data_IF_639841176062
#
_entry.id   IF_639841176062
#
_cell.length_a   1.000
_cell.length_b   1.000
_cell.length_c   1.000
_cell.angle_alpha   90.00
_cell.angle_beta   90.00
_cell.angle_gamma   90.00
#
_symmetry.space_group_name_H-M   'P 1'
#
loop_
_entity.id
_entity.type
_entity.pdbx_description
1 polymer ?
#
# COMPACT_ATOMS: atom_id res chain seq x y z
N UNK A 1 -9.64 -6.78 9.66
CA UNK A 1 -9.87 -6.05 8.64
C UNK A 1 -8.45 -6.10 7.79
N UNK A 2 -8.81 -6.30 6.38
CA UNK A 2 -7.61 -6.55 5.26
C UNK A 2 -6.73 -5.39 5.04
N UNK A 3 -6.00 -4.92 5.22
CA UNK A 3 -5.41 -3.44 4.53
C UNK A 3 -4.56 -3.68 3.56
N UNK A 4 -4.49 -3.12 2.31
CA UNK A 4 -3.89 -2.74 1.36
C UNK A 4 -2.68 -1.72 1.74
N UNK A 5 -1.64 -2.02 1.84
CA UNK A 5 0.04 -1.38 2.24
C UNK A 5 -0.01 -0.60 1.23
N UNK A 6 0.58 0.80 0.77
CA UNK A 6 0.90 1.34 0.04
C UNK A 6 2.29 1.97 0.66
N UNK A 7 2.92 2.43 -0.21
CA UNK A 7 4.31 3.25 -0.29
C UNK A 7 4.36 4.29 0.70
N UNK A 8 3.39 5.14 0.59
CA UNK A 8 3.65 6.38 1.05
C UNK A 8 2.92 5.94 2.74
N UNK A 9 2.10 5.08 3.39
CA UNK A 9 2.00 4.95 4.33
C UNK A 9 2.71 3.72 5.37
N UNK A 10 3.89 3.31 4.61
CA UNK A 10 4.71 2.59 5.40
C UNK A 10 5.81 3.24 5.15
N UNK A 11 5.97 3.93 4.24
CA UNK A 11 7.79 5.27 4.63
C UNK A 11 7.06 5.79 5.64
N UNK A 12 6.04 6.23 6.20
CA UNK A 12 5.22 7.32 7.53
C UNK A 12 5.75 6.74 8.91
N UNK A 13 5.42 5.50 8.34
CA UNK A 13 5.05 4.50 10.05
C UNK A 13 6.53 4.68 10.46
N UNK A 14 7.61 4.81 9.52
CA UNK A 14 9.41 4.68 10.21
C UNK A 14 9.89 6.19 10.26
N UNK A 15 9.07 7.08 9.23
CA UNK A 15 9.84 8.33 9.88
C UNK A 15 9.57 9.28 10.86
N UNK A 16 10.33 8.90 11.66
CA UNK A 16 10.05 9.96 13.17
C UNK A 16 9.41 11.19 12.87
N UNK A 17 9.52 11.90 11.73
CA UNK A 17 9.45 13.17 11.28
C UNK A 17 8.26 13.06 10.34
N UNK A 18 6.95 12.29 10.39
CA UNK A 18 5.70 11.98 9.99
C UNK A 18 5.01 11.92 10.67
N UNK A 19 4.30 13.25 10.94
CA UNK A 19 3.15 13.16 11.70
C UNK A 19 1.94 12.21 11.84
N UNK A 20 1.51 11.52 10.69
CA UNK A 20 0.96 10.51 10.52
C UNK A 20 1.67 8.64 10.72
N UNK A 21 2.90 8.86 11.49
CA UNK A 21 4.07 7.97 11.43
C UNK A 21 2.83 7.36 12.49
N UNK A 22 2.77 7.74 13.67
CA UNK A 22 2.67 6.93 14.72
C UNK A 22 1.39 5.95 14.81
N UNK A 23 0.08 7.05 13.59
CA UNK A 23 -0.92 6.01 13.37
C UNK A 23 -0.90 5.11 12.44
N UNK A 24 -0.29 4.76 10.97
CA UNK A 24 0.18 4.41 10.17
C UNK A 24 0.90 2.84 11.10
N UNK A 25 1.83 3.04 12.10
CA UNK A 25 2.50 2.36 12.84
C UNK A 25 1.65 1.14 13.35
N UNK A 26 0.64 2.01 14.52
CA UNK A 26 -0.88 0.81 14.58
C UNK A 26 -1.33 0.49 13.96
N UNK A 27 -1.73 1.29 13.04
CA UNK A 27 -2.83 0.23 11.68
C UNK A 27 -2.12 -1.05 11.03
N UNK A 28 -0.55 -1.10 10.82
CA UNK A 28 0.17 -2.06 10.43
C UNK A 28 0.18 -3.12 11.54
N UNK A 29 0.81 -2.92 12.90
CA UNK A 29 0.52 -3.71 13.80
C UNK A 29 -1.00 -3.82 14.11
N UNK A 30 -1.91 -3.63 13.57
CA UNK A 30 -3.26 -3.87 14.64
C UNK A 30 -3.87 -4.70 13.60
N UNK A 31 -3.64 -4.31 11.96
CA UNK A 31 -4.29 -5.01 11.13
C UNK A 31 -4.59 -6.30 11.13
N UNK A 32 -5.14 -7.37 10.84
CA UNK A 32 -5.29 -8.66 11.21
C UNK A 32 -4.88 -9.06 9.90
N UNK A 33 -4.99 -8.86 8.37
CA UNK A 33 -3.90 -9.17 7.50
C UNK A 33 -3.57 -7.73 6.69
N UNK A 34 -2.25 -7.78 6.35
CA UNK A 34 -1.74 -6.41 5.68
C UNK A 34 -1.33 -7.10 4.26
N UNK A 35 -2.12 -6.62 3.30
CA UNK A 35 -1.17 -7.04 2.20
C UNK A 35 -0.37 -5.96 1.59
N UNK A 36 0.78 -7.21 1.04
CA UNK A 36 2.22 -6.14 1.15
C UNK A 36 2.30 -6.57 -0.65
N UNK A 37 2.24 -5.65 -1.48
CA UNK A 37 2.50 -5.57 -3.18
C UNK A 37 4.20 -5.84 -3.05
N UNK A 38 4.66 -6.55 -4.24
CA UNK A 38 6.13 -6.85 -4.39
C UNK A 38 6.72 -5.52 -4.95
N UNK A 39 5.66 -4.31 -5.69
CA UNK A 39 5.91 -3.45 -6.01
C UNK A 39 5.66 -2.28 -5.37
N UNK A 40 5.25 -2.29 -4.52
CA UNK A 40 5.27 -1.39 -2.99
C UNK A 40 6.77 -1.60 -2.13
N UNK A 41 6.73 -3.19 -2.38
CA UNK A 41 8.06 -3.41 -1.49
C UNK A 41 9.41 -2.71 -1.77
N UNK A 42 9.21 -2.83 -3.44
CA UNK A 42 10.62 -2.59 -4.57
C UNK A 42 10.83 -0.74 -4.25
N UNK A 43 9.22 0.21 -4.06
CA UNK A 43 9.09 1.30 -3.88
C UNK A 43 9.97 1.83 -2.34
N UNK A 44 9.74 0.51 -1.29
CA UNK A 44 9.63 0.98 -0.27
C UNK A 44 11.25 0.83 -0.14
N UNK A 45 11.74 0.16 -0.22
CA UNK A 45 13.13 0.01 -0.79
C UNK A 45 14.61 1.31 -1.17
N UNK A 46 13.52 1.39 -2.45
CA UNK A 46 14.05 2.40 -2.93
C UNK A 46 14.13 3.85 -2.09
N UNK A 47 12.77 4.49 -1.87
CA UNK A 47 12.52 5.50 -1.29
C UNK A 47 13.19 5.63 -0.05
N UNK A 48 13.01 4.44 0.79
CA UNK A 48 13.57 4.31 2.48
C UNK A 48 15.30 4.58 2.38
N UNK A 49 15.93 4.20 1.33
CA UNK A 49 17.14 4.45 1.24
C UNK A 49 17.52 5.99 1.00
N UNK A 50 17.02 6.01 -0.38
CA UNK A 50 16.89 7.49 -0.30
C UNK A 50 16.30 8.42 0.08
N UNK A 51 15.52 8.98 0.97
CA UNK A 51 14.89 9.77 1.96
C UNK A 51 15.29 9.55 3.62
N UNK A 52 15.66 8.37 3.83
CA UNK A 52 15.96 8.01 5.37
C UNK A 52 17.00 7.81 5.52
N UNK A 53 17.66 6.57 5.30
CA UNK A 53 19.15 6.33 5.49
C UNK A 53 19.05 5.21 5.12
N UNK A 54 20.24 3.92 4.88
CA UNK A 54 20.60 2.77 4.24
C UNK A 54 20.38 1.90 5.52
N UNK A 55 20.55 2.75 6.93
CA UNK A 55 20.30 1.54 8.27
C UNK A 55 18.75 1.78 8.35
N UNK A 56 18.07 2.86 8.35
CA UNK A 56 16.60 2.69 7.84
C UNK A 56 16.01 1.72 7.25
N UNK A 57 16.51 1.38 6.32
CA UNK A 57 16.19 0.91 4.85
C UNK A 57 16.29 -0.60 5.51
N UNK A 58 17.42 -1.11 5.95
CA UNK A 58 17.76 -2.80 6.21
C UNK A 58 16.73 -3.12 7.34
N UNK A 59 16.57 -2.20 8.39
CA UNK A 59 15.62 -2.16 9.16
C UNK A 59 14.18 -2.28 9.14
N UNK A 60 13.54 -1.55 8.11
CA UNK A 60 12.47 -1.40 7.49
C UNK A 60 11.89 -3.22 7.15
N UNK A 61 13.24 -3.47 5.87
CA UNK A 61 12.79 -4.51 5.11
C UNK A 61 12.91 -5.48 6.15
N UNK A 62 13.87 -6.09 6.95
CA UNK A 62 13.65 -6.83 8.43
C UNK A 62 12.53 -6.62 8.80
N UNK A 63 11.95 -6.01 9.06
CA UNK A 63 10.44 -5.84 10.18
C UNK A 63 9.42 -6.46 8.90
N UNK A 64 9.39 -5.92 8.19
CA UNK A 64 8.47 -6.22 7.02
C UNK A 64 8.56 -8.05 6.78
N UNK A 65 10.17 -8.12 6.49
CA UNK A 65 10.37 -9.78 6.13
C UNK A 65 9.65 -10.45 7.53
N UNK A 66 9.79 -10.45 8.60
CA UNK A 66 9.60 -10.92 10.02
C UNK A 66 8.01 -11.02 10.14
N UNK A 67 7.72 -9.98 9.25
CA UNK A 67 5.75 -9.81 9.67
C UNK A 67 5.37 -10.93 8.82
N UNK A 68 6.00 -11.15 7.16
CA UNK A 68 5.98 -11.85 6.01
C UNK A 68 6.05 -13.57 6.84
N UNK A 69 7.20 -13.51 7.17
CA UNK A 69 7.45 -14.96 7.41
C UNK A 69 6.58 -15.58 8.99
N UNK A 70 5.51 -14.80 9.85
CA UNK A 70 4.52 -14.74 10.61
C UNK A 70 3.47 -14.61 9.68
N UNK A 71 3.31 -15.09 8.36
CA UNK A 71 1.67 -15.09 8.08
C UNK A 71 1.17 -13.72 8.14
N UNK A 72 1.32 -12.67 8.85
CA UNK A 72 0.26 -11.54 8.79
C UNK A 72 0.13 -10.82 8.05
N UNK A 73 1.85 -10.55 7.35
CA UNK A 73 1.91 -9.62 5.79
C UNK A 73 1.53 -10.81 4.79
N UNK A 74 0.91 -10.53 3.76
CA UNK A 74 1.04 -11.08 2.87
C UNK A 74 1.69 -10.44 1.27
N UNK A 75 2.62 -11.34 0.62
CA UNK A 75 3.04 -10.86 -0.79
C UNK A 75 2.08 -11.71 -1.99
N UNK A 76 1.25 -11.12 -2.56
CA UNK A 76 0.66 -11.50 -3.70
C UNK A 76 1.57 -11.79 -4.60
N UNK A 77 1.69 -12.88 -5.34
CA UNK A 77 1.81 -12.87 -6.88
C UNK A 77 1.54 -11.83 -7.43
N UNK A 78 2.27 -11.57 -8.44
CA UNK A 78 1.83 -10.29 -9.94
C UNK A 78 1.79 -10.73 -11.00
N UNK A 79 0.59 -11.55 -11.34
CA UNK A 79 0.76 -12.34 -12.50
C UNK A 79 0.00 -11.07 -14.04
N UNK A 80 -0.12 -12.05 -15.06
CA UNK A 80 -0.62 -11.53 -15.90
C UNK A 80 -2.13 -10.93 -16.04
N UNK A 81 -2.77 -11.57 -15.40
CA UNK A 81 -4.19 -10.72 -15.20
C UNK A 81 -4.44 -9.61 -13.90
N UNK A 82 -3.32 -9.65 -13.28
CA UNK A 82 -3.21 -8.50 -12.08
C UNK A 82 -2.28 -7.38 -13.33
N UNK A 83 -1.63 -7.58 -14.18
CA UNK A 83 -0.98 -6.48 -14.20
C UNK A 83 -2.23 -6.16 -16.10
N UNK A 84 -2.88 -7.07 -16.06
CA UNK A 84 -4.19 -6.77 -17.38
C UNK A 84 -5.10 -5.09 -16.63
N UNK A 85 -5.49 -6.27 -15.74
CA UNK A 85 -6.55 -5.38 -14.56
C UNK A 85 -6.10 -3.73 -13.89
N UNK A 86 -4.63 -3.80 -13.34
CA UNK A 86 -3.87 -2.56 -13.83
C UNK A 86 -3.75 -1.78 -14.48
N UNK A 87 -3.88 -2.11 -15.80
CA UNK A 87 -3.60 -1.37 -16.80
C UNK A 87 -4.86 -0.74 -17.60
N UNK A 88 -6.24 -1.65 -17.45
CA UNK A 88 -7.29 -1.22 -17.52
C UNK A 88 -7.30 -0.43 -16.38
N UNK A 89 -7.10 -0.43 -15.07
CA UNK A 89 -7.68 1.17 -14.19
C UNK A 89 -6.60 2.34 -14.15
N UNK A 90 -5.98 2.17 -14.68
CA UNK A 90 -4.66 3.35 -15.57
C UNK A 90 -5.27 3.87 -17.09
N UNK A 91 -6.00 2.94 -17.74
CA UNK A 91 -6.47 4.19 -18.69
C UNK A 91 -7.77 4.71 -18.85
N UNK A 92 -8.52 3.73 -17.48
CA UNK A 92 -10.17 4.50 -17.24
C UNK A 92 -9.88 5.42 -16.56
N UNK A 93 -8.39 5.91 -16.06
CA UNK A 93 -8.35 7.28 -15.19
C UNK A 93 -7.25 8.22 -15.53
N UNK A 94 -7.17 8.27 -16.79
CA UNK A 94 -5.61 8.83 -17.83
C UNK A 94 -5.40 10.00 -17.25
N UNK A 95 -6.28 10.69 -16.84
CA UNK A 95 -6.02 12.09 -16.41
C UNK A 95 -5.46 12.16 -14.96
N UNK A 96 -5.79 10.78 -14.35
CA UNK A 96 -5.03 10.91 -12.90
C UNK A 96 -2.94 10.22 -12.89
N UNK A 97 -3.35 10.01 -14.20
CA UNK A 97 -1.95 9.61 -14.22
C UNK A 97 -0.95 8.72 -13.40
N UNK A 98 -1.59 7.24 -13.17
CA UNK A 98 -1.67 6.40 -11.70
C UNK A 98 -0.85 5.80 -11.98
N UNK A 99 0.25 5.86 -11.18
CA UNK A 99 1.11 4.88 -11.14
C UNK A 99 0.83 3.14 -11.25
N UNK A 100 1.81 2.60 -11.70
CA UNK A 100 1.63 1.04 -11.62
C UNK A 100 1.26 0.45 -10.32
N UNK A 101 2.08 0.68 -9.67
CA UNK A 101 2.26 0.51 -7.93
C UNK A 101 0.56 0.90 -7.64
N UNK A 102 -0.19 1.95 -7.60
CA UNK A 102 -1.03 2.38 -7.27
C UNK A 102 -2.12 1.54 -7.91
N UNK A 103 -1.97 1.58 -9.05
CA UNK A 103 -3.33 0.94 -10.62
C UNK A 103 -3.08 -0.79 -9.78
N UNK A 104 -1.80 -1.50 -9.45
CA UNK A 104 -1.72 -2.69 -8.64
C UNK A 104 -2.56 -2.91 -7.31
N UNK A 105 -2.40 -1.99 -6.53
CA UNK A 105 -2.78 -1.44 -5.00
C UNK A 105 -4.41 -1.51 -5.42
N UNK A 106 -4.98 -0.91 -6.37
CA UNK A 106 -6.38 -1.17 -6.57
C UNK A 106 -6.69 -2.47 -6.87
N UNK A 107 -5.95 -3.27 -7.84
CA UNK A 107 -6.50 -4.19 -8.15
C UNK A 107 -6.28 -5.45 -6.76
N UNK A 108 -5.60 -5.00 -6.13
CA UNK A 108 -5.27 -5.66 -5.23
C UNK A 108 -6.11 -5.94 -4.25
N UNK A 109 -6.40 -4.94 -3.66
CA UNK A 109 -7.94 -4.33 -3.14
C UNK A 109 -9.43 -5.21 -3.35
N UNK A 110 -9.49 -5.37 -4.78
CA UNK A 110 -10.38 -5.63 -5.63
C UNK A 110 -10.27 -7.42 -4.73
N UNK A 111 -9.23 -8.16 -5.41
CA UNK A 111 -9.17 -9.38 -5.30
C UNK A 111 -8.97 -10.08 -3.58
N UNK A 112 -8.68 -9.25 -2.86
CA UNK A 112 -8.68 -9.40 -1.02
C UNK A 112 -10.16 -9.16 -0.79
N UNK A 113 -11.24 -8.32 -1.61
CA UNK A 113 -12.42 -7.71 -1.23
C UNK A 113 -12.12 -7.13 0.22
N UNK A 114 -11.44 -6.19 -0.22
CA UNK A 114 -11.26 -5.02 0.48
C UNK A 114 -11.04 -3.72 0.14
N UNK A 115 -11.83 -2.30 0.84
CA UNK A 115 -11.82 -1.16 0.47
C UNK A 115 -10.62 -0.68 1.16
N UNK A 116 -9.94 -0.77 2.22
CA UNK A 116 -9.25 -0.35 3.20
C UNK A 116 -7.85 -0.37 2.74
N UNK A 117 -7.47 0.77 2.14
CA UNK A 117 -5.96 1.33 1.73
C UNK A 117 -5.23 2.04 3.15
N UNK A 118 -3.81 1.67 2.90
CA UNK A 118 -2.75 2.50 4.10
C UNK A 118 -2.31 3.29 2.82
N UNK A 119 -2.50 4.67 2.88
CA UNK A 119 -2.12 5.51 1.89
C UNK A 119 -2.23 7.10 2.91
N UNK A 120 -1.11 7.82 1.98
CA UNK A 120 -1.18 9.09 2.57
C UNK A 120 -1.54 10.27 0.99
N UNK A 121 -1.84 9.17 -0.47
CA UNK A 121 -1.86 9.84 -1.36
C UNK A 121 -3.49 10.00 -1.75
N UNK A 122 -3.88 10.62 -1.24
CA UNK A 122 -5.41 10.76 -0.74
C UNK A 122 -6.04 11.20 -2.07
N UNK A 123 -5.22 12.29 -3.16
CA UNK A 123 -5.73 12.87 -4.20
C UNK A 123 -6.22 11.69 -5.19
N UNK A 124 -5.56 10.70 -5.35
CA UNK A 124 -5.32 9.94 -6.50
C UNK A 124 -7.00 8.83 -5.76
N UNK A 125 -6.56 8.09 -4.80
CA UNK A 125 -6.93 7.70 -4.09
C UNK A 125 -9.01 7.76 -3.49
N UNK A 126 -8.96 9.34 -3.49
CA UNK A 126 -10.54 9.85 -3.62
C UNK A 126 -11.29 9.59 -4.70
N UNK A 127 -10.22 9.69 -5.93
CA UNK A 127 -10.74 9.76 -7.27
C UNK A 127 -11.08 8.56 -7.88
N UNK A 128 -10.40 7.61 -7.33
CA UNK A 128 -10.63 6.18 -7.95
C UNK A 128 -11.60 5.42 -7.48
N UNK A 129 -12.54 4.80 -7.86
CA UNK A 129 -13.32 3.88 -7.52
C UNK A 129 -12.92 2.61 -7.36
N UNK A 130 -13.14 1.74 -6.46
CA UNK A 130 -12.97 0.20 -5.94
C UNK A 130 -13.78 -0.53 -7.33
N UNK A 131 -12.89 -1.57 -8.08
CA UNK A 131 -13.14 -2.75 -8.87
C UNK A 131 -14.33 -3.67 -8.02
N UNK A 132 -14.45 -3.34 -6.75
CA UNK A 132 -15.80 -3.87 -5.88
C UNK A 132 -17.18 -3.27 -5.97
N UNK A 133 -17.85 -3.84 -4.73
CA UNK A 133 -19.11 -3.29 -4.54
C UNK A 133 -18.63 -1.91 -3.54
N UNK A 134 -17.98 -1.85 -3.26
CA UNK A 134 -17.77 -0.46 -2.40
C UNK A 134 -17.89 0.98 -3.09
N UNK A 135 -18.32 1.68 -2.80
CA UNK A 135 -18.44 3.21 -3.28
C UNK A 135 -17.27 4.27 -3.50
N UNK A 136 -16.60 3.67 -2.44
CA UNK A 136 -15.21 4.59 -2.34
C UNK A 136 -14.32 3.92 -1.47
N UNK A 137 -13.08 4.28 -1.69
CA UNK A 137 -11.84 3.45 -0.24
C UNK A 137 -11.77 4.18 0.65
N UNK A 138 -11.47 3.21 2.03
CA UNK A 138 -11.59 4.28 3.00
C UNK A 138 -9.75 4.10 3.14
N UNK A 139 -9.31 5.59 3.14
CA UNK A 139 -8.14 5.99 2.91
C UNK A 139 -7.09 6.27 4.81
N UNK A 140 -6.30 5.17 5.20
CA UNK A 140 -6.25 4.86 6.29
C UNK A 140 -4.63 5.73 6.29
N UNK A 141 -4.35 6.52 7.45
CA UNK A 141 -5.11 6.91 8.99
C UNK A 141 -6.22 7.97 8.43
N UNK A 142 -6.36 8.59 7.41
CA UNK A 142 -7.61 9.83 7.12
C UNK A 142 -9.21 9.20 7.88
N UNK A 143 -8.99 8.04 7.47
CA UNK A 143 -10.25 7.33 7.74
C UNK A 143 -11.09 6.86 8.48
N UNK A 144 -10.13 7.09 9.63
CA UNK A 144 -10.02 6.08 11.04
C UNK A 144 -11.26 6.81 11.96
#
# INVERSE_FOLDING_TARGET
VILVAGTSGIIAAFDGNAPEGPSCRRLLQEAGTVVLSPLVLAEVDHLARARLSAVARSRILELLTAEVQRMRFQVPDIGPETLATALGVIGRYADLDLDLADAVTVTLAADYRTDAVLTLDRRDFRAVRPLTSHKAFRLFPDDL
#
